data_IF_424267560474
#
_entry.id   IF_424267560474
#
_cell.length_a   1.000
_cell.length_b   1.000
_cell.length_c   1.000
_cell.angle_alpha   90.00
_cell.angle_beta   90.00
_cell.angle_gamma   90.00
#
_symmetry.space_group_name_H-M   'P 1'
#
loop_
_entity.id
_entity.type
_entity.pdbx_description
1 polymer ?
#
# COMPACT_ATOMS: atom_id res chain seq x y z
N UNK A 1 31.21 12.40 48.97
CA UNK A 1 30.47 13.42 48.71
C UNK A 1 29.09 13.20 48.82
N UNK A 2 28.46 14.12 49.55
CA UNK A 2 27.03 13.97 49.86
C UNK A 2 26.29 14.08 48.68
N UNK A 3 25.04 13.50 48.57
CA UNK A 3 23.93 13.98 47.45
C UNK A 3 23.54 14.78 48.34
N UNK A 4 22.80 16.04 47.34
CA UNK A 4 21.68 16.86 47.85
C UNK A 4 20.20 16.42 48.58
N UNK A 5 20.11 17.38 49.68
CA UNK A 5 19.08 17.33 50.26
C UNK A 5 18.18 17.00 49.08
N UNK A 6 17.15 16.67 49.57
CA UNK A 6 15.30 16.70 48.95
C UNK A 6 15.34 17.20 47.38
N UNK A 7 14.62 15.85 46.66
CA UNK A 7 14.20 16.00 45.21
C UNK A 7 13.79 17.62 44.99
N UNK A 8 13.91 18.17 43.80
CA UNK A 8 13.17 19.53 43.38
C UNK A 8 11.98 18.98 42.32
N UNK A 9 11.06 19.79 42.91
CA UNK A 9 9.71 19.80 42.64
C UNK A 9 10.03 19.80 40.83
N UNK A 10 9.83 18.94 39.89
CA UNK A 10 10.28 18.71 38.65
C UNK A 10 9.51 19.89 37.55
N UNK A 11 8.43 20.33 38.24
CA UNK A 11 7.41 21.52 37.35
C UNK A 11 8.23 22.90 37.79
N UNK A 12 9.06 22.91 38.79
CA UNK A 12 10.07 24.40 38.72
C UNK A 12 11.33 24.27 38.32
N UNK A 13 11.59 22.89 37.28
CA UNK A 13 13.05 22.81 36.22
C UNK A 13 12.48 23.75 34.99
N UNK A 14 13.15 24.04 35.17
CA UNK A 14 13.62 24.72 33.36
C UNK A 14 13.24 23.39 32.60
N UNK A 15 12.43 23.68 31.40
CA UNK A 15 11.42 22.81 30.74
C UNK A 15 12.94 22.51 29.35
N UNK A 16 13.24 21.40 28.93
CA UNK A 16 14.24 21.00 28.34
C UNK A 16 13.36 20.61 27.20
N UNK A 17 13.87 21.33 25.85
CA UNK A 17 13.31 20.15 24.72
C UNK A 17 14.01 19.35 23.90
N UNK A 18 15.35 19.33 24.56
CA UNK A 18 16.44 18.38 23.73
C UNK A 18 17.30 17.90 24.67
N UNK A 19 18.37 17.13 25.04
CA UNK A 19 19.08 16.56 25.63
C UNK A 19 20.51 17.58 25.29
N UNK A 20 21.42 18.36 25.66
CA UNK A 20 22.08 19.09 25.56
C UNK A 20 23.25 18.28 25.23
N UNK A 21 23.99 19.18 24.06
CA UNK A 21 25.24 18.04 23.54
C UNK A 21 26.56 17.55 24.72
N UNK A 22 26.94 16.47 24.40
CA UNK A 22 28.01 15.76 25.47
C UNK A 22 27.06 15.72 27.02
N UNK A 23 25.87 15.60 27.33
CA UNK A 23 25.03 15.41 28.49
C UNK A 23 24.36 14.08 28.17
N UNK A 24 24.10 13.03 29.04
CA UNK A 24 23.02 11.54 29.29
C UNK A 24 22.26 12.11 30.27
N UNK A 25 21.15 10.73 29.68
CA UNK A 25 19.83 10.64 31.03
C UNK A 25 20.77 10.25 32.02
N UNK A 26 20.54 10.50 33.76
CA UNK A 26 20.53 9.55 34.26
C UNK A 26 19.24 9.41 34.96
N UNK A 27 18.71 8.11 35.36
CA UNK A 27 17.71 7.18 35.89
C UNK A 27 18.25 6.74 37.36
N UNK A 28 17.82 7.88 38.23
CA UNK A 28 17.74 6.97 39.38
C UNK A 28 16.42 5.80 40.44
N UNK A 29 16.80 4.88 40.96
CA UNK A 29 15.50 4.35 41.27
C UNK A 29 15.48 5.52 42.93
N UNK A 30 14.21 5.90 43.36
CA UNK A 30 13.74 6.76 44.35
C UNK A 30 13.95 6.57 45.70
N UNK A 31 14.37 5.10 45.88
CA UNK A 31 14.45 4.08 47.11
C UNK A 31 15.74 4.06 47.41
N UNK A 32 16.47 3.41 46.40
CA UNK A 32 17.58 3.22 46.76
C UNK A 32 18.79 3.77 46.57
N UNK A 33 18.51 4.89 46.04
CA UNK A 33 19.55 5.61 44.99
C UNK A 33 20.59 5.24 44.36
N UNK A 34 20.39 3.83 43.98
CA UNK A 34 21.15 3.21 43.06
C UNK A 34 20.50 3.59 41.39
N UNK A 35 21.08 3.40 40.44
CA UNK A 35 20.78 4.11 39.47
C UNK A 35 21.87 3.89 37.86
N UNK A 36 21.68 4.24 36.57
CA UNK A 36 22.25 3.97 36.02
C UNK A 36 22.32 5.44 34.78
N UNK A 37 23.51 5.42 34.19
CA UNK A 37 23.51 6.47 32.58
C UNK A 37 23.35 5.52 31.27
N UNK A 38 22.13 6.01 30.89
CA UNK A 38 21.92 6.30 29.37
C UNK A 38 22.48 7.12 28.09
N UNK A 39 22.75 7.22 27.47
CA UNK A 39 23.11 7.93 25.89
C UNK A 39 22.02 8.25 24.95
N UNK A 40 21.54 9.20 24.81
CA UNK A 40 20.15 9.43 23.70
C UNK A 40 20.16 8.20 22.69
N UNK A 41 21.43 7.76 22.02
CA UNK A 41 21.68 6.89 21.24
C UNK A 41 20.80 5.88 21.71
N UNK A 42 21.18 4.93 22.68
CA UNK A 42 20.82 4.01 23.24
C UNK A 42 19.86 3.96 23.64
N UNK A 43 18.83 4.87 24.03
CA UNK A 43 17.70 5.16 24.67
C UNK A 43 17.16 4.79 22.95
N UNK A 44 17.39 5.46 22.32
CA UNK A 44 16.67 5.63 20.83
C UNK A 44 16.64 4.22 20.42
N UNK A 45 17.46 3.24 20.34
CA UNK A 45 17.90 1.69 20.15
C UNK A 45 16.89 1.49 21.03
N UNK A 46 16.60 1.41 22.19
CA UNK A 46 16.16 0.50 23.10
C UNK A 46 14.27 0.67 22.76
N UNK A 47 14.05 1.77 22.63
CA UNK A 47 12.59 2.67 22.56
C UNK A 47 12.03 1.93 20.80
N UNK A 48 13.22 2.17 19.74
CA UNK A 48 12.56 1.25 18.61
C UNK A 48 12.79 -0.25 18.68
N UNK A 49 13.70 -0.74 19.62
CA UNK A 49 13.39 -2.01 19.20
C UNK A 49 12.30 -2.61 19.85
N UNK A 50 11.78 -1.74 21.55
CA UNK A 50 10.74 -2.23 21.50
C UNK A 50 9.32 -2.16 20.98
N UNK A 51 9.23 -0.73 20.19
CA UNK A 51 8.24 -0.49 18.88
C UNK A 51 8.28 -1.43 18.08
N UNK A 52 9.36 -2.00 17.44
CA UNK A 52 9.07 -3.04 16.44
C UNK A 52 8.93 -4.31 16.92
N UNK A 53 9.55 -5.01 18.17
CA UNK A 53 8.89 -6.09 18.41
C UNK A 53 7.20 -6.29 18.93
N UNK A 54 6.86 -4.72 19.46
CA UNK A 54 5.68 -4.75 20.14
C UNK A 54 4.84 -5.85 19.21
N UNK A 55 3.75 -6.81 19.60
CA UNK A 55 2.71 -7.06 18.84
C UNK A 55 1.34 -5.96 18.72
N UNK A 56 0.91 -5.37 17.64
CA UNK A 56 -0.29 -4.73 17.73
C UNK A 56 -1.72 -5.52 17.53
N UNK A 57 -3.17 -5.34 18.11
CA UNK A 57 -4.23 -6.08 17.92
C UNK A 57 -4.58 -5.22 16.65
N UNK A 58 -4.65 -5.71 15.61
CA UNK A 58 -4.78 -5.59 13.77
C UNK A 58 -6.18 -6.16 13.80
N UNK A 59 -7.41 -5.64 13.15
CA UNK A 59 -8.32 -6.71 12.56
C UNK A 59 -7.93 -7.80 11.45
N UNK A 60 -6.52 -7.93 11.39
CA UNK A 60 -5.66 -9.01 10.54
C UNK A 60 -5.18 -9.87 11.50
N UNK A 61 -5.52 -9.43 13.01
CA UNK A 61 -4.87 -10.37 14.11
C UNK A 61 -3.94 -9.60 14.64
N UNK A 62 -3.09 -10.20 15.74
CA UNK A 62 -1.91 -9.50 16.76
C UNK A 62 -0.53 -9.93 15.42
N UNK A 63 -0.30 -8.28 15.56
CA UNK A 63 1.08 -8.86 14.69
C UNK A 63 2.27 -7.77 15.31
N UNK A 64 3.84 -7.86 14.79
CA UNK A 64 4.39 -6.36 14.61
C UNK A 64 4.32 -5.79 13.54
N UNK A 65 4.96 -4.30 13.66
CA UNK A 65 4.85 -3.65 12.69
C UNK A 65 5.36 -4.26 11.55
N UNK A 66 6.54 -4.79 11.53
CA UNK A 66 7.26 -5.84 10.55
C UNK A 66 6.63 -6.40 9.82
N UNK A 67 5.88 -7.48 10.74
CA UNK A 67 5.18 -8.73 10.19
C UNK A 67 3.49 -8.05 8.93
N UNK A 68 2.98 -7.15 9.88
CA UNK A 68 1.94 -5.97 9.55
C UNK A 68 2.11 -5.87 7.74
N UNK A 69 3.40 -5.14 7.97
CA UNK A 69 4.07 -4.45 6.54
C UNK A 69 3.87 -5.77 5.50
N UNK A 70 4.67 -6.74 5.84
CA UNK A 70 5.50 -7.78 4.98
C UNK A 70 4.00 -8.57 4.57
N UNK A 71 2.80 -8.67 5.53
CA UNK A 71 1.60 -9.82 5.08
C UNK A 71 0.85 -8.20 3.89
N UNK A 72 0.77 -7.22 4.06
CA UNK A 72 0.10 -6.08 3.25
C UNK A 72 0.73 -6.06 2.15
N UNK A 73 2.42 -6.26 2.27
CA UNK A 73 3.02 -6.10 0.85
C UNK A 73 2.53 -7.87 -0.14
N UNK A 74 2.37 -8.59 0.90
CA UNK A 74 2.75 -9.77 0.15
C UNK A 74 1.36 -10.62 -0.32
N UNK A 75 0.41 -9.46 0.69
CA UNK A 75 -1.57 -9.52 0.07
C UNK A 75 -1.74 -8.68 -1.22
N UNK A 76 -0.35 -8.17 -1.62
CA UNK A 76 -0.89 -7.17 -3.07
C UNK A 76 -0.85 -8.31 -4.12
N UNK A 77 -1.90 -8.83 -4.64
CA UNK A 77 -2.37 -10.21 -5.58
C UNK A 77 -2.49 -9.58 -6.86
N UNK A 78 -1.74 -9.77 -7.53
CA UNK A 78 -1.87 -10.06 -9.03
C UNK A 78 -2.70 -10.74 -9.18
N UNK A 79 -3.44 -10.29 -10.41
CA UNK A 79 -5.10 -10.79 -10.47
C UNK A 79 -4.83 -11.33 -12.57
N UNK A 80 -5.00 -12.44 -12.75
CA UNK A 80 -5.61 -12.66 -13.62
C UNK A 80 -7.23 -13.32 -14.19
N UNK A 81 -7.56 -12.40 -14.81
CA UNK A 81 -9.07 -12.33 -14.54
C UNK A 81 -9.34 -12.41 -16.41
N UNK A 82 -10.22 -13.84 -16.74
CA UNK A 82 -10.64 -13.88 -17.87
C UNK A 82 -12.16 -12.93 -17.62
N UNK A 83 -12.55 -12.11 -19.20
CA UNK A 83 -13.37 -10.85 -18.82
C UNK A 83 -14.52 -12.19 -19.55
N UNK A 84 -15.90 -11.33 -19.01
CA UNK A 84 -17.15 -11.96 -18.99
C UNK A 84 -17.71 -11.59 -20.80
N UNK A 85 -17.76 -12.67 -21.48
CA UNK A 85 -18.26 -12.36 -22.69
C UNK A 85 -19.53 -11.51 -23.07
N UNK A 86 -20.06 -10.55 -23.73
CA UNK A 86 -20.96 -9.95 -23.94
C UNK A 86 -21.42 -10.67 -24.81
N UNK A 87 -21.18 -9.90 -25.80
CA UNK A 87 -21.66 -10.38 -27.29
C UNK A 87 -20.95 -10.43 -28.48
N UNK A 88 -21.41 -10.65 -29.53
CA UNK A 88 -20.15 -10.96 -30.83
C UNK A 88 -21.55 -10.02 -32.12
N UNK A 89 -20.97 -9.44 -32.59
CA UNK A 89 -21.05 -7.77 -33.79
C UNK A 89 -20.40 -7.65 -34.64
N UNK A 90 -20.44 -7.92 -36.15
CA UNK A 90 -20.20 -7.44 -37.01
C UNK A 90 -18.00 -7.66 -36.47
N UNK A 91 -18.00 -9.12 -36.79
CA UNK A 91 -16.89 -9.79 -36.59
C UNK A 91 -15.74 -9.28 -35.29
N UNK A 92 -16.48 -8.36 -34.19
CA UNK A 92 -16.01 -8.33 -33.25
C UNK A 92 -16.65 -8.71 -32.06
N UNK A 93 -16.17 -8.89 -31.02
CA UNK A 93 -16.43 -9.31 -29.75
C UNK A 93 -16.21 -8.49 -28.39
N UNK A 94 -17.17 -7.94 -27.90
CA UNK A 94 -17.16 -7.34 -26.52
C UNK A 94 -17.09 -8.19 -25.43
N UNK A 95 -16.08 -7.66 -24.34
CA UNK A 95 -16.03 -8.20 -23.21
C UNK A 95 -16.21 -7.26 -22.22
N UNK A 96 -16.69 -7.88 -21.05
CA UNK A 96 -16.31 -6.89 -19.58
C UNK A 96 -15.67 -7.33 -18.75
N UNK A 97 -15.08 -6.25 -18.20
CA UNK A 97 -13.95 -6.22 -17.50
C UNK A 97 -14.00 -5.02 -16.21
N UNK A 98 -14.02 -5.59 -14.92
CA UNK A 98 -14.15 -4.77 -13.46
C UNK A 98 -13.25 -4.84 -12.59
N UNK A 99 -12.09 -4.24 -13.23
CA UNK A 99 -11.33 -3.76 -12.37
C UNK A 99 -11.74 -3.44 -10.58
N UNK A 100 -11.16 -3.97 -9.53
CA UNK A 100 -11.67 -3.58 -8.13
C UNK A 100 -10.90 -2.43 -7.65
N UNK A 101 -9.35 -2.46 -7.88
CA UNK A 101 -8.35 -0.98 -7.50
C UNK A 101 -8.46 -0.06 -8.57
N UNK A 102 -7.84 1.20 -8.12
CA UNK A 102 -8.15 2.57 -8.78
C UNK A 102 -6.75 2.81 -9.05
N UNK A 103 -6.63 4.11 -10.20
CA UNK A 103 -5.30 4.25 -10.80
C UNK A 103 -4.61 3.15 -11.30
N UNK A 104 -5.05 2.33 -12.26
CA UNK A 104 -3.96 1.15 -12.37
C UNK A 104 -3.90 0.67 -14.16
N UNK A 105 -2.96 0.29 -14.59
CA UNK A 105 -2.87 -0.51 -16.27
C UNK A 105 -3.35 -1.55 -16.03
N UNK A 106 -4.06 -2.14 -16.87
CA UNK A 106 -4.35 -2.83 -17.09
C UNK A 106 -3.31 -3.56 -18.54
N UNK A 107 -3.06 -4.52 -18.55
CA UNK A 107 -2.04 -5.07 -19.57
C UNK A 107 -3.22 -6.58 -19.93
N UNK A 108 -3.63 -6.54 -21.50
CA UNK A 108 -4.28 -6.96 -22.16
C UNK A 108 -3.78 -7.64 -23.12
N UNK A 109 -3.30 -9.46 -23.44
CA UNK A 109 -2.99 -10.18 -24.50
C UNK A 109 -4.24 -10.68 -24.75
N UNK A 110 -4.07 -10.96 -26.44
CA UNK A 110 -5.22 -11.34 -27.29
C UNK A 110 -4.14 -11.69 -28.18
N UNK A 111 -4.48 -12.93 -29.38
CA UNK A 111 -4.45 -13.57 -30.48
C UNK A 111 -3.20 -12.45 -31.06
N UNK A 112 -4.11 -11.32 -31.55
CA UNK A 112 -3.17 -10.70 -32.39
C UNK A 112 -2.61 -9.28 -31.97
N UNK A 113 -2.58 -8.83 -30.74
CA UNK A 113 -1.99 -7.68 -29.74
C UNK A 113 -1.65 -7.84 -28.91
N UNK A 114 -1.27 -6.86 -28.42
CA UNK A 114 -0.51 -6.47 -27.05
C UNK A 114 -1.14 -5.17 -26.63
N UNK A 115 -1.91 -5.02 -25.35
CA UNK A 115 -2.19 -3.37 -25.09
C UNK A 115 -2.13 -3.57 -23.96
N UNK A 116 -1.99 -2.38 -23.47
CA UNK A 116 -2.09 -1.20 -22.15
C UNK A 116 -3.03 -0.32 -22.29
N UNK A 117 -4.17 -1.12 -21.37
CA UNK A 117 -5.28 -0.17 -21.16
C UNK A 117 -5.14 0.89 -19.55
N UNK A 118 -5.23 2.22 -19.73
CA UNK A 118 -4.89 2.94 -18.76
C UNK A 118 -6.25 3.49 -17.81
N UNK A 119 -6.53 3.19 -16.64
CA UNK A 119 -7.87 3.77 -16.20
C UNK A 119 -7.97 5.32 -15.26
N UNK A 120 -8.52 5.36 -15.19
CA UNK A 120 -8.78 6.91 -13.76
C UNK A 120 -9.87 6.59 -13.40
N UNK A 121 -10.16 6.97 -12.00
CA UNK A 121 -11.34 7.25 -11.01
C UNK A 121 -11.50 8.40 -10.26
N UNK A 122 -12.39 8.69 -9.90
CA UNK A 122 -13.14 9.55 -8.99
C UNK A 122 -14.74 9.06 -7.85
N UNK A 123 -14.15 9.22 -6.65
CA UNK A 123 -15.25 8.67 -6.29
C UNK A 123 -15.93 7.58 -6.23
N UNK A 124 -14.91 6.54 -6.50
CA UNK A 124 -15.01 4.89 -6.70
C UNK A 124 -15.72 4.67 -8.31
N UNK A 125 -15.83 5.37 -9.10
CA UNK A 125 -16.00 5.13 -10.72
C UNK A 125 -15.18 5.48 -11.47
N UNK A 126 -15.30 4.72 -12.47
CA UNK A 126 -14.20 5.36 -13.69
C UNK A 126 -14.57 6.65 -14.51
N UNK A 127 -13.85 7.68 -14.65
CA UNK A 127 -13.63 8.38 -15.19
C UNK A 127 -12.78 8.93 -16.64
N UNK A 128 -11.95 8.20 -16.67
CA UNK A 128 -11.11 7.77 -17.63
C UNK A 128 -10.55 6.67 -18.27
N UNK A 129 -10.73 6.06 -19.49
CA UNK A 129 -9.94 5.05 -19.95
C UNK A 129 -9.63 4.82 -21.23
N UNK A 130 -8.01 4.68 -21.35
CA UNK A 130 -7.85 5.17 -22.81
C UNK A 130 -6.89 3.48 -23.00
N UNK A 131 -6.61 3.44 -24.43
CA UNK A 131 -6.09 1.84 -24.89
C UNK A 131 -4.86 1.90 -25.70
N UNK A 132 -3.51 1.66 -25.09
CA UNK A 132 -2.68 1.61 -26.18
C UNK A 132 -1.98 0.50 -26.68
N UNK A 133 -2.00 0.06 -27.97
CA UNK A 133 -1.23 -0.75 -28.61
C UNK A 133 0.01 -1.09 -28.61
N UNK A 134 0.68 -1.91 -27.52
CA UNK A 134 2.32 -2.27 -27.79
C UNK A 134 2.49 -3.26 -28.93
N UNK A 135 1.84 -3.96 -29.18
CA UNK A 135 2.47 -5.00 -30.20
C UNK A 135 1.36 -4.78 -31.53
N UNK A 136 2.20 -4.69 -32.47
CA UNK A 136 1.03 -4.20 -34.05
C UNK A 136 0.70 -5.87 -34.72
N UNK A 137 -0.72 -6.01 -34.71
CA UNK A 137 -0.99 -6.79 -35.32
C UNK A 137 -2.70 -6.79 -35.19
N UNK A 138 -3.42 -7.70 -36.37
CA UNK A 138 -4.70 -7.31 -36.05
C UNK A 138 -5.27 -6.04 -35.99
N UNK A 139 -6.81 -5.94 -36.24
CA UNK A 139 -7.34 -5.03 -35.74
C UNK A 139 -7.94 -4.25 -34.76
N UNK A 140 -7.31 -2.87 -34.65
CA UNK A 140 -7.33 -2.17 -33.20
C UNK A 140 -8.39 -2.63 -32.27
N UNK A 141 -8.16 -2.42 -31.38
CA UNK A 141 -9.28 -2.86 -29.93
C UNK A 141 -9.40 -1.45 -29.71
N UNK A 142 -11.12 -1.59 -29.24
CA UNK A 142 -11.81 -0.53 -29.03
C UNK A 142 -12.14 -0.04 -27.13
N UNK A 143 -11.95 0.46 -26.36
CA UNK A 143 -12.78 0.44 -25.21
C UNK A 143 -13.55 1.20 -24.54
N UNK A 144 -14.74 1.22 -23.56
CA UNK A 144 -15.37 2.26 -23.53
C UNK A 144 -15.87 2.18 -22.25
N UNK A 145 -16.09 3.12 -21.09
CA UNK A 145 -16.90 2.35 -19.66
C UNK A 145 -17.96 2.51 -19.92
N UNK A 146 -18.72 1.00 -18.94
CA UNK A 146 -19.64 0.48 -18.90
C UNK A 146 -20.84 1.61 -18.18
N UNK A 147 -21.86 1.40 -18.89
CA UNK A 147 -23.12 2.17 -17.68
C UNK A 147 -23.05 3.00 -16.62
N UNK A 148 -22.94 1.55 -15.66
CA UNK A 148 -22.56 1.71 -13.99
C UNK A 148 -21.27 2.56 -13.23
N UNK A 149 -20.47 2.80 -14.94
CA UNK A 149 -18.98 3.06 -14.39
C UNK A 149 -18.08 2.53 -13.62
N UNK A 150 -18.36 1.08 -13.57
CA UNK A 150 -17.74 0.05 -12.79
C UNK A 150 -16.88 -0.89 -13.20
N UNK A 151 -16.98 -1.15 -14.70
CA UNK A 151 -16.66 -1.90 -15.94
C UNK A 151 -15.87 -1.35 -17.19
N UNK A 152 -15.03 -1.81 -17.44
CA UNK A 152 -14.33 -1.30 -18.90
C UNK A 152 -14.94 -2.52 -20.00
N UNK A 153 -15.14 -1.69 -21.26
CA UNK A 153 -15.96 -2.53 -21.86
C UNK A 153 -15.05 -2.82 -23.13
N UNK A 154 -14.28 -4.15 -23.07
CA UNK A 154 -13.03 -4.44 -24.30
C UNK A 154 -13.92 -4.97 -25.79
N UNK A 155 -13.66 -4.14 -26.77
CA UNK A 155 -13.98 -4.80 -28.05
C UNK A 155 -12.80 -5.15 -28.95
N UNK A 156 -12.72 -6.18 -29.74
CA UNK A 156 -11.87 -7.09 -30.26
C UNK A 156 -12.30 -7.64 -31.48
N UNK A 157 -11.82 -8.31 -32.56
CA UNK A 157 -11.63 -9.51 -33.27
C UNK A 157 -12.39 -10.25 -32.64
N UNK A 158 -13.12 -11.30 -33.48
CA UNK A 158 -13.58 -12.61 -32.90
C UNK A 158 -12.49 -13.76 -33.11
N UNK A 159 -12.88 -14.51 -31.61
CA UNK A 159 -11.60 -15.60 -31.34
C UNK A 159 -10.71 -14.83 -30.81
N UNK A 160 -10.71 -13.68 -30.11
CA UNK A 160 -9.27 -13.03 -29.91
C UNK A 160 -9.19 -13.45 -28.58
N UNK A 161 -10.02 -14.00 -27.71
CA UNK A 161 -9.81 -14.75 -26.36
C UNK A 161 -8.97 -13.95 -25.54
N UNK A 162 -9.26 -12.59 -25.29
CA UNK A 162 -8.52 -11.66 -24.47
C UNK A 162 -8.01 -11.98 -22.78
N UNK A 163 -6.84 -12.36 -22.07
CA UNK A 163 -6.44 -12.59 -20.97
C UNK A 163 -5.94 -10.78 -20.81
N UNK A 164 -6.50 -10.33 -19.47
CA UNK A 164 -6.40 -9.41 -18.41
C UNK A 164 -5.64 -9.83 -17.65
N UNK A 165 -4.48 -8.94 -17.07
CA UNK A 165 -3.41 -9.15 -16.31
C UNK A 165 -3.83 -7.88 -15.38
N UNK A 166 -3.77 -7.51 -13.87
CA UNK A 166 -4.11 -6.10 -13.23
C UNK A 166 -4.61 -6.57 -11.71
N UNK A 167 -4.55 -5.74 -10.96
CA UNK A 167 -4.75 -5.74 -9.60
C UNK A 167 -6.59 -5.76 -9.30
N UNK A 168 -7.07 -6.96 -10.06
CA UNK A 168 -8.23 -7.09 -9.86
C UNK A 168 -8.93 -8.23 -8.63
N UNK A 169 -9.33 -8.05 -7.75
CA UNK A 169 -10.16 -8.93 -6.62
C UNK A 169 -10.59 -9.85 -7.44
#
# INVERSE_FOLDING_TARGET
MALPQDGQDANGLTKVTQIPAGKELMFIDPTTNEGGIITLEDLTKQILNGLASQAFALDAGQMTLLAAINKLNSETKKYISRAEYIKTENNRTLYRIAPIVSDISVLCINRTGLYLITLGQTGGVFNNASVKKIYEGGNDAKIQIGENRKSIIFECDIYSNPIFISVFK
#
